data_IF_063662226218
#
_entry.id   IF_063662226218
#
_cell.length_a   1.000
_cell.length_b   1.000
_cell.length_c   1.000
_cell.angle_alpha   90.00
_cell.angle_beta   90.00
_cell.angle_gamma   90.00
#
_symmetry.space_group_name_H-M   'P 1'
#
loop_
_entity.id
_entity.type
_entity.pdbx_description
1 polymer ?
#
# COMPACT_ATOMS: atom_id res chain seq x y z
N UNK A 1 24.76 -9.55 -1.38
CA UNK A 1 23.48 -9.79 -2.25
C UNK A 1 22.49 -10.36 -1.28
N UNK A 2 21.53 -10.03 -0.78
CA UNK A 2 20.46 -10.37 0.10
C UNK A 2 18.91 -9.40 -0.91
N UNK A 3 18.75 -10.49 -1.85
CA UNK A 3 17.66 -10.63 -3.13
C UNK A 3 16.45 -10.07 -1.97
N UNK A 4 16.45 -11.14 -1.43
CA UNK A 4 15.30 -10.85 -0.79
C UNK A 4 14.75 -9.85 0.19
N UNK A 5 15.49 -8.56 0.42
CA UNK A 5 15.56 -7.54 1.02
C UNK A 5 14.58 -6.38 0.00
N UNK A 6 15.39 -6.39 -0.90
CA UNK A 6 14.46 -5.72 -2.44
C UNK A 6 13.04 -5.90 -2.83
N UNK A 7 13.43 -7.34 -2.56
CA UNK A 7 11.82 -8.22 -2.37
C UNK A 7 10.64 -7.13 -1.93
N UNK A 8 10.78 -7.72 -0.66
CA UNK A 8 10.01 -6.69 0.52
C UNK A 8 9.94 -5.24 0.26
N UNK A 9 10.48 -4.96 0.06
CA UNK A 9 10.64 -3.22 -0.56
C UNK A 9 9.63 -2.76 -1.68
N UNK A 10 9.69 -3.77 -2.53
CA UNK A 10 8.98 -3.68 -3.94
C UNK A 10 7.56 -4.14 -3.65
N UNK A 11 7.59 -4.74 -2.80
CA UNK A 11 6.16 -5.51 -2.72
C UNK A 11 5.44 -4.25 -1.73
N UNK A 12 6.02 -3.93 -0.62
CA UNK A 12 5.57 -2.95 0.17
C UNK A 12 4.84 -1.73 -0.74
N UNK A 13 5.90 -1.36 -1.44
CA UNK A 13 5.69 -0.14 -1.85
C UNK A 13 4.57 -0.35 -3.24
N UNK A 14 4.20 -1.36 -3.84
CA UNK A 14 3.61 -2.04 -5.17
C UNK A 14 2.41 -1.76 -3.88
N UNK A 15 2.25 -1.94 -3.31
CA UNK A 15 0.87 -2.55 -2.06
C UNK A 15 0.33 -0.83 -1.60
N UNK A 16 1.27 -0.05 -1.30
CA UNK A 16 1.28 1.14 -0.90
C UNK A 16 0.80 1.73 -2.10
N UNK A 17 0.86 1.89 -3.29
CA UNK A 17 1.12 2.34 -4.40
C UNK A 17 -0.83 1.94 -5.09
N UNK A 18 -1.50 0.50 -4.43
CA UNK A 18 -2.68 0.50 -5.02
C UNK A 18 -3.15 0.31 -4.06
N UNK A 19 -2.92 0.78 -2.60
CA UNK A 19 -3.88 1.60 -1.70
C UNK A 19 -4.28 2.43 -1.95
N UNK A 20 -3.20 3.86 -2.20
CA UNK A 20 -3.05 4.80 -3.01
C UNK A 20 -3.95 5.45 -3.95
N UNK A 21 -4.32 4.63 -5.01
CA UNK A 21 -4.91 4.56 -5.91
C UNK A 21 -6.70 3.91 -5.72
N UNK A 22 -6.97 3.21 -5.14
CA UNK A 22 -8.14 3.05 -3.78
C UNK A 22 -8.22 3.94 -3.41
N UNK A 23 -7.79 4.86 -2.64
CA UNK A 23 -8.22 6.15 -2.03
C UNK A 23 -8.63 7.17 -3.23
N UNK A 24 -7.69 7.45 -4.28
CA UNK A 24 -7.89 8.37 -4.61
C UNK A 24 -9.48 7.81 -5.74
N UNK A 25 -9.58 6.88 -5.80
CA UNK A 25 -10.94 6.81 -7.00
C UNK A 25 -11.94 6.77 -6.58
N UNK A 26 -12.27 7.00 -5.49
CA UNK A 26 -13.19 6.64 -4.50
C UNK A 26 -14.43 7.90 -4.00
N UNK A 27 -15.40 8.11 -4.41
CA UNK A 27 -15.88 9.47 -3.71
C UNK A 27 -16.40 9.13 -2.32
N UNK A 28 -16.27 7.61 -1.97
CA UNK A 28 -17.25 7.32 -0.56
C UNK A 28 -16.10 7.12 0.55
N UNK A 29 -16.45 7.61 1.68
CA UNK A 29 -15.53 8.12 2.70
C UNK A 29 -14.73 6.77 3.16
N UNK A 30 -15.77 5.50 3.33
CA UNK A 30 -15.34 4.25 3.64
C UNK A 30 -14.61 3.33 3.12
N UNK A 31 -14.72 3.62 1.33
CA UNK A 31 -13.52 3.17 0.39
C UNK A 31 -12.57 4.15 0.64
N UNK A 32 -12.31 5.21 1.17
CA UNK A 32 -10.83 6.25 1.13
C UNK A 32 -10.35 5.16 1.80
N UNK A 33 -10.61 4.84 3.41
CA UNK A 33 -10.11 4.68 4.43
C UNK A 33 -10.09 3.41 4.65
N UNK A 34 -10.81 2.12 3.80
CA UNK A 34 -10.09 0.59 3.31
C UNK A 34 -8.36 1.05 2.50
N UNK A 35 -8.32 2.36 1.70
CA UNK A 35 -7.27 2.51 1.03
C UNK A 35 -6.66 2.64 1.61
N UNK A 36 -6.78 3.64 2.75
CA UNK A 36 -5.29 4.45 3.81
C UNK A 36 -4.99 3.18 4.68
N UNK A 37 -6.15 2.40 4.86
CA UNK A 37 -5.84 1.02 5.91
C UNK A 37 -4.72 0.14 5.23
N UNK A 38 -5.07 -0.16 4.16
CA UNK A 38 -4.26 -1.04 3.07
C UNK A 38 -3.04 -0.05 2.98
N UNK A 39 -2.94 1.11 2.77
CA UNK A 39 -1.66 1.66 2.75
C UNK A 39 -0.68 1.73 4.07
N UNK A 40 -1.51 1.94 5.37
CA UNK A 40 -0.76 1.67 6.45
C UNK A 40 -0.19 0.65 6.69
N UNK A 41 -0.57 -0.65 5.87
CA UNK A 41 -0.13 -2.11 6.62
C UNK A 41 0.80 -2.09 5.37
N UNK A 42 0.73 -1.74 4.71
CA UNK A 42 1.91 -1.67 3.51
C UNK A 42 3.46 -0.65 3.76
N UNK A 43 2.98 0.13 4.40
CA UNK A 43 4.14 1.12 5.14
C UNK A 43 4.96 0.21 6.06
N UNK A 44 3.63 -0.61 7.26
CA UNK A 44 4.35 -0.97 8.23
C UNK A 44 5.13 -2.74 7.60
N UNK A 45 4.72 -2.70 6.76
CA UNK A 45 5.82 -4.11 6.03
C UNK A 45 6.98 -3.66 4.98
N UNK A 46 7.35 -2.67 5.32
CA UNK A 46 8.74 -1.62 5.02
C UNK A 46 9.49 -2.14 6.05
#
# INVERSE_FOLDING_TARGET
MTPTLQLVLIVSAALFCIGLLAALSRRHAIFILIGIEMMLAAANLN
#
